data_IF_636393686800
#
_entry.id   IF_636393686800
#
_cell.length_a   1.000
_cell.length_b   1.000
_cell.length_c   1.000
_cell.angle_alpha   90.00
_cell.angle_beta   90.00
_cell.angle_gamma   90.00
#
_symmetry.space_group_name_H-M   'P 1'
#
loop_
_entity.id
_entity.type
_entity.pdbx_description
1 polymer ?
#
# COMPACT_ATOMS: atom_id res chain seq x y z
N UNK A 1 12.25 -16.71 -0.44
CA UNK A 1 12.22 -15.19 -0.71
C UNK A 1 12.85 -14.66 -2.30
N UNK A 2 13.16 -15.73 -2.84
CA UNK A 2 13.17 -15.39 -4.19
C UNK A 2 12.26 -15.16 -5.20
N UNK A 3 10.96 -14.62 -5.02
CA UNK A 3 9.92 -14.19 -5.48
C UNK A 3 8.59 -15.10 -5.58
N UNK A 4 9.11 -16.62 -5.43
CA UNK A 4 7.90 -17.17 -5.08
C UNK A 4 6.58 -16.88 -4.44
N UNK A 5 5.27 -16.81 -4.35
CA UNK A 5 4.34 -16.42 -3.46
C UNK A 5 4.38 -17.09 -2.10
N UNK A 6 4.92 -18.43 -2.17
CA UNK A 6 5.14 -19.10 -0.80
C UNK A 6 2.92 -19.71 -0.20
N UNK A 7 3.06 -20.00 0.97
CA UNK A 7 1.83 -20.19 1.41
C UNK A 7 1.56 -18.97 2.20
N UNK A 8 -0.05 -19.06 2.78
CA UNK A 8 -0.69 -18.18 3.55
C UNK A 8 -1.51 -19.23 4.60
N UNK A 9 -1.71 -18.25 5.83
CA UNK A 9 -2.97 -19.21 6.58
C UNK A 9 -4.51 -18.44 6.13
N UNK A 10 -5.42 -18.90 6.97
CA UNK A 10 -6.38 -18.40 6.81
C UNK A 10 -6.55 -17.08 6.71
N UNK A 11 -7.64 -15.90 6.37
CA UNK A 11 -8.22 -14.71 6.48
C UNK A 11 -8.34 -14.70 7.78
N UNK A 12 -7.55 -13.52 8.58
CA UNK A 12 -8.07 -13.50 10.05
C UNK A 12 -6.84 -14.09 10.80
N UNK A 13 -5.79 -14.49 10.32
CA UNK A 13 -4.84 -14.98 10.92
C UNK A 13 -3.32 -14.56 10.40
N UNK A 14 -2.49 -14.82 11.12
CA UNK A 14 -0.71 -13.80 10.71
C UNK A 14 0.21 -15.14 11.20
N UNK A 15 -0.25 -16.02 11.65
CA UNK A 15 0.63 -17.38 11.72
C UNK A 15 1.44 -17.85 10.68
N UNK A 16 1.30 -17.66 9.35
CA UNK A 16 2.06 -17.55 8.06
C UNK A 16 1.32 -16.44 7.43
N UNK A 17 2.52 -15.97 7.06
CA UNK A 17 2.04 -14.48 6.01
C UNK A 17 3.24 -15.18 4.65
N UNK A 18 2.65 -14.35 3.44
CA UNK A 18 3.02 -14.44 2.20
C UNK A 18 4.64 -14.51 2.43
N UNK A 19 5.30 -15.01 1.41
CA UNK A 19 7.19 -14.74 1.17
C UNK A 19 7.44 -13.11 1.05
N UNK A 20 6.79 -12.48 0.07
CA UNK A 20 6.59 -11.22 -0.06
C UNK A 20 6.41 -10.35 1.36
N UNK A 21 5.73 -10.52 2.30
CA UNK A 21 5.93 -9.71 3.74
C UNK A 21 7.71 -9.50 4.25
N UNK A 22 7.81 -10.96 3.94
CA UNK A 22 9.76 -10.98 4.59
C UNK A 22 10.47 -10.24 3.90
N UNK A 23 10.10 -9.82 2.55
CA UNK A 23 11.10 -8.70 2.27
C UNK A 23 11.47 -7.50 3.00
N UNK A 24 9.96 -7.19 3.74
CA UNK A 24 10.10 -5.61 4.03
C UNK A 24 9.99 -5.94 5.76
N UNK A 25 11.02 -7.02 6.13
CA UNK A 25 11.59 -7.32 7.47
C UNK A 25 12.99 -7.69 7.39
N UNK A 26 13.97 -7.49 8.65
CA UNK A 26 15.39 -7.90 8.37
C UNK A 26 15.55 -8.93 8.09
N UNK A 27 14.56 -9.89 7.81
CA UNK A 27 15.28 -11.58 7.02
C UNK A 27 15.45 -11.47 5.65
N UNK A 28 15.15 -9.81 5.62
CA UNK A 28 15.94 -9.88 3.57
C UNK A 28 16.82 -8.79 3.49
N UNK A 29 17.65 -8.43 4.89
CA UNK A 29 19.30 -7.87 4.76
C UNK A 29 19.60 -8.52 4.13
N UNK A 30 20.64 -7.56 3.06
CA UNK A 30 21.26 -8.93 2.33
C UNK A 30 20.83 -9.86 1.15
N UNK A 31 19.40 -9.53 0.99
CA UNK A 31 18.98 -10.45 -0.06
C UNK A 31 19.45 -9.90 -1.38
N UNK A 32 19.54 -10.34 -2.62
CA UNK A 32 19.97 -10.46 -3.82
C UNK A 32 19.28 -9.51 -4.62
N UNK A 33 17.90 -9.45 -4.22
CA UNK A 33 16.43 -8.31 -4.24
C UNK A 33 16.56 -7.25 -4.18
N UNK A 34 17.58 -6.87 -3.13
CA UNK A 34 17.87 -5.78 -2.81
C UNK A 34 18.85 -4.56 -3.07
N UNK A 35 18.73 -3.74 -4.30
CA UNK A 35 19.82 -3.56 -4.93
C UNK A 35 20.51 -2.34 -4.71
N UNK A 36 19.88 -1.41 -3.54
CA UNK A 36 20.19 -0.14 -2.88
C UNK A 36 19.24 -0.55 -1.79
N UNK A 37 19.70 -0.08 -0.72
CA UNK A 37 19.18 -0.01 0.61
C UNK A 37 20.01 1.25 1.46
N UNK A 38 19.31 1.61 1.95
CA UNK A 38 19.57 2.58 3.44
C UNK A 38 19.44 1.86 5.22
N UNK A 39 20.37 1.88 5.55
CA UNK A 39 20.71 0.98 7.03
C UNK A 39 20.20 2.25 7.47
N UNK A 40 18.69 1.71 8.26
CA UNK A 40 18.44 2.76 9.88
C UNK A 40 19.65 2.82 11.01
N UNK A 41 19.42 4.02 12.00
CA UNK A 41 20.76 3.57 12.64
C UNK A 41 21.05 2.19 13.39
N UNK A 42 19.87 1.54 13.44
CA UNK A 42 20.29 0.27 13.90
C UNK A 42 19.87 0.12 15.07
N UNK A 43 19.88 -1.13 15.99
CA UNK A 43 19.94 -1.88 16.77
C UNK A 43 21.31 -0.86 17.85
N UNK A 44 20.87 -0.44 19.21
CA UNK A 44 21.37 0.22 20.18
C UNK A 44 21.52 2.05 19.33
N UNK A 45 20.81 2.27 18.50
CA UNK A 45 21.12 3.88 18.23
C UNK A 45 20.30 4.95 18.58
N UNK A 46 18.57 3.95 18.74
CA UNK A 46 17.62 4.33 18.92
C UNK A 46 16.99 5.29 17.51
N UNK A 47 17.79 5.01 16.41
CA UNK A 47 17.47 5.51 14.86
C UNK A 47 17.17 4.35 14.26
N UNK A 48 16.54 3.39 14.95
CA UNK A 48 16.46 2.05 13.71
C UNK A 48 15.03 2.41 13.29
N UNK A 49 13.85 1.86 12.85
CA UNK A 49 12.21 1.37 12.69
C UNK A 49 11.20 2.59 13.32
N UNK A 50 11.71 3.50 13.66
CA UNK A 50 11.07 4.73 14.25
C UNK A 50 10.00 5.37 13.33
N UNK A 51 10.03 5.51 12.22
CA UNK A 51 9.34 5.87 11.09
C UNK A 51 7.78 4.73 10.63
N UNK A 52 8.60 3.48 11.13
CA UNK A 52 7.44 2.77 10.89
C UNK A 52 6.24 2.72 11.76
N UNK A 53 6.24 3.40 12.77
CA UNK A 53 5.70 3.67 13.80
C UNK A 53 4.50 4.55 12.98
N UNK A 54 4.84 5.10 11.57
CA UNK A 54 3.39 5.54 11.19
C UNK A 54 2.55 4.56 10.13
N UNK A 55 2.99 3.76 10.05
CA UNK A 55 2.30 2.72 9.19
C UNK A 55 1.12 1.50 10.01
N UNK A 56 1.37 1.22 11.11
CA UNK A 56 0.64 0.34 11.68
C UNK A 56 -0.53 1.15 12.71
N UNK A 57 -1.52 -0.12 13.54
CA UNK A 57 -2.16 1.09 14.31
C UNK A 57 -1.44 0.75 15.89
N UNK A 58 -2.05 0.88 16.97
CA UNK A 58 -1.46 1.24 18.24
C UNK A 58 -1.11 -0.38 19.04
N UNK A 59 -1.66 -1.50 18.33
CA UNK A 59 -1.01 -2.51 18.61
C UNK A 59 0.13 -2.79 18.04
N UNK A 60 1.02 -2.07 17.63
CA UNK A 60 2.13 -2.20 17.60
C UNK A 60 3.22 -0.95 18.21
N UNK A 61 3.42 -1.50 18.97
CA UNK A 61 4.29 -0.39 19.90
C UNK A 61 3.81 1.36 20.04
N UNK A 62 2.72 0.97 20.24
CA UNK A 62 1.97 2.53 20.03
C UNK A 62 2.03 3.68 18.65
N UNK A 63 2.56 2.96 17.96
CA UNK A 63 2.19 3.49 16.18
C UNK A 63 0.41 4.26 16.22
N UNK A 64 0.90 5.22 15.31
CA UNK A 64 -0.24 6.15 15.36
C UNK A 64 -0.69 6.27 13.66
N UNK A 65 -0.62 5.28 12.86
CA UNK A 65 -1.28 5.24 11.77
C UNK A 65 -1.42 6.52 11.03
N UNK A 66 -0.03 7.35 10.98
CA UNK A 66 0.01 8.42 10.14
C UNK A 66 -0.11 8.37 8.41
N UNK A 67 -0.01 6.83 8.36
CA UNK A 67 0.03 6.80 6.80
C UNK A 67 -0.80 5.97 6.84
N UNK A 68 -2.05 5.96 5.75
CA UNK A 68 -3.10 4.54 5.72
C UNK A 68 -3.71 4.74 4.34
N UNK A 69 -2.99 3.04 3.70
CA UNK A 69 -3.44 3.04 2.51
C UNK A 69 -4.86 3.32 1.90
N UNK A 70 -5.82 3.63 0.71
CA UNK A 70 -6.99 4.66 0.29
C UNK A 70 -7.81 3.34 0.04
N UNK A 71 -8.89 3.43 0.97
CA UNK A 71 -10.39 2.69 0.60
C UNK A 71 -9.88 1.30 -0.71
N UNK A 72 -9.78 2.48 -1.87
CA UNK A 72 -9.54 1.75 -3.05
C UNK A 72 -8.79 0.94 -3.69
N UNK A 73 -7.60 0.71 -2.82
CA UNK A 73 -6.51 -0.18 -2.99
C UNK A 73 -6.25 -1.54 -3.12
N UNK A 74 -7.84 -1.85 -1.80
CA UNK A 74 -8.38 -3.39 -1.88
C UNK A 74 -8.28 -3.58 -2.99
N UNK A 75 -9.24 -2.94 -4.04
CA UNK A 75 -9.87 -3.24 -5.52
C UNK A 75 -8.61 -3.57 -6.53
N UNK A 76 -7.31 -3.30 -6.05
CA UNK A 76 -6.49 -3.21 -7.04
C UNK A 76 -5.61 -4.85 -6.96
N UNK A 77 -6.18 -5.37 -5.86
CA UNK A 77 -5.54 -6.80 -5.61
C UNK A 77 -6.60 -7.56 -6.64
N UNK A 78 -5.71 -8.50 -7.36
CA UNK A 78 -6.67 -9.53 -8.56
C UNK A 78 -7.05 -10.75 -8.00
N UNK A 79 -7.77 -11.36 -8.19
CA UNK A 79 -8.00 -13.01 -8.23
C UNK A 79 -6.74 -13.69 -8.77
N UNK A 80 -6.43 -14.70 -7.97
CA UNK A 80 -5.31 -15.68 -7.90
C UNK A 80 -5.76 -16.68 -9.13
N UNK A 81 -6.84 -17.22 -9.04
CA UNK A 81 -7.69 -17.87 -9.54
C UNK A 81 -7.45 -17.63 -11.24
N UNK A 82 -7.53 -15.93 -11.41
CA UNK A 82 -8.38 -15.70 -13.11
C UNK A 82 -6.94 -14.74 -13.34
N UNK A 83 -6.28 -13.76 -12.76
CA UNK A 83 -5.92 -12.85 -12.91
C UNK A 83 -6.45 -11.36 -13.10
N UNK A 84 -7.75 -11.68 -13.04
CA UNK A 84 -8.90 -10.24 -13.25
C UNK A 84 -9.18 -9.87 -11.77
N UNK A 85 -9.70 -8.34 -12.19
CA UNK A 85 -9.80 -7.49 -10.67
C UNK A 85 -11.17 -8.25 -9.84
N UNK A 86 -11.43 -8.74 -9.02
CA UNK A 86 -12.19 -9.03 -7.68
C UNK A 86 -13.59 -8.02 -8.12
N UNK A 87 -14.30 -8.55 -7.65
CA UNK A 87 -15.61 -7.59 -7.76
C UNK A 87 -15.40 -6.32 -6.37
N UNK A 88 -15.61 -4.99 -6.76
CA UNK A 88 -15.27 -4.04 -6.26
C UNK A 88 -15.53 -3.79 -4.45
N UNK A 89 -15.17 -3.81 -3.77
CA UNK A 89 -15.75 -3.97 -2.22
C UNK A 89 -16.12 -2.45 -1.91
N UNK A 90 -17.55 -2.61 -1.14
CA UNK A 90 -17.91 -1.56 -0.41
C UNK A 90 -18.06 -1.41 0.79
N UNK A 91 -18.11 -0.10 0.85
CA UNK A 91 -18.06 0.86 2.13
C UNK A 91 -19.57 0.29 2.94
N UNK A 92 -19.63 0.03 4.18
CA UNK A 92 -20.87 -0.26 4.83
C UNK A 92 -21.04 -0.18 6.46
N UNK A 93 -21.45 0.96 6.98
CA UNK A 93 -21.18 1.17 8.11
C UNK A 93 -22.23 0.32 9.07
N UNK A 94 -21.59 -0.26 10.32
CA UNK A 94 -21.87 -1.86 10.74
C UNK A 94 -23.14 -0.91 12.17
N UNK A 95 -22.93 0.39 12.43
CA UNK A 95 -23.68 0.62 13.40
C UNK A 95 -25.41 1.16 12.59
N UNK A 96 -25.26 0.95 11.54
CA UNK A 96 -26.79 1.23 10.72
C UNK A 96 -26.65 -0.08 9.95
N UNK A 97 -25.89 -0.40 9.40
CA UNK A 97 -26.50 -2.13 8.59
C UNK A 97 -25.65 -3.02 9.06
N UNK A 98 -26.44 -4.02 10.50
CA UNK A 98 -26.17 -5.22 10.71
C UNK A 98 -25.73 -6.22 10.64
N UNK A 99 -25.96 -5.95 8.99
CA UNK A 99 -25.05 -7.22 7.95
C UNK A 99 -23.73 -6.75 7.29
N UNK A 100 -23.29 -5.73 7.79
CA UNK A 100 -22.07 -4.86 7.12
C UNK A 100 -21.05 -6.17 7.27
N UNK A 101 -20.78 -6.95 8.33
CA UNK A 101 -19.59 -8.04 8.42
C UNK A 101 -19.72 -9.33 8.16
N UNK A 102 -21.13 -9.36 7.22
CA UNK A 102 -21.52 -10.56 6.62
C UNK A 102 -21.61 -10.81 5.09
N UNK A 103 -22.14 -9.38 4.48
CA UNK A 103 -22.89 -8.59 3.56
C UNK A 103 -21.83 -9.23 2.12
N UNK A 104 -21.88 -9.51 0.92
CA UNK A 104 -21.41 -10.06 0.21
C UNK A 104 -20.63 -8.59 -0.58
N UNK A 105 -19.25 -8.83 -0.66
CA UNK A 105 -18.47 -7.36 -1.23
C UNK A 105 -18.53 -6.26 -0.45
N UNK A 106 -18.87 -6.37 0.75
CA UNK A 106 -18.60 -5.76 2.25
C UNK A 106 -17.19 -5.68 2.53
N UNK A 107 -16.76 -4.21 2.47
CA UNK A 107 -15.06 -4.26 2.75
C UNK A 107 -14.86 -4.44 4.50
N UNK A 108 -16.23 -4.60 5.45
CA UNK A 108 -15.72 -5.12 6.94
C UNK A 108 -16.14 -7.10 6.52
N UNK A 109 -16.80 -7.45 6.00
CA UNK A 109 -16.48 -9.12 5.74
C UNK A 109 -15.10 -9.34 5.24
N UNK A 110 -14.66 -9.92 5.84
CA UNK A 110 -13.42 -11.15 5.79
C UNK A 110 -13.15 -11.42 4.16
N UNK A 111 -14.50 -12.77 4.22
CA UNK A 111 -14.75 -13.47 3.02
C UNK A 111 -14.70 -12.20 1.93
N UNK A 112 -14.80 -10.98 1.40
CA UNK A 112 -14.49 -10.13 0.66
C UNK A 112 -13.45 -10.10 -0.06
N UNK A 113 -12.26 -10.18 0.89
CA UNK A 113 -10.84 -10.52 0.45
C UNK A 113 -10.39 -12.00 -0.08
N UNK A 114 -10.96 -13.01 0.25
CA UNK A 114 -10.78 -14.53 -0.48
C UNK A 114 -9.98 -14.48 -1.89
N UNK A 115 -9.26 -14.84 -1.87
CA UNK A 115 -8.76 -15.06 -3.33
C UNK A 115 -7.76 -14.59 -3.89
N UNK A 116 -7.52 -13.34 -3.21
CA UNK A 116 -6.99 -12.08 -3.52
C UNK A 116 -5.70 -12.16 -3.77
N UNK A 117 -4.80 -11.65 -4.87
CA UNK A 117 -3.30 -11.65 -4.59
C UNK A 117 -2.67 -11.07 -3.09
N UNK A 118 -1.87 -12.20 -2.83
CA UNK A 118 -0.83 -12.82 -1.75
C UNK A 118 -0.54 -11.48 -1.13
N UNK A 119 -0.16 -10.37 -2.20
CA UNK A 119 0.74 -9.28 -2.13
C UNK A 119 -0.21 -8.27 -1.06
N UNK A 120 -1.69 -8.72 -1.46
CA UNK A 120 -2.63 -7.69 -0.35
C UNK A 120 -2.17 -8.08 1.00
N UNK A 121 -2.44 -9.36 1.36
CA UNK A 121 -2.82 -10.08 2.93
C UNK A 121 -1.09 -9.29 3.65
N UNK A 122 0.19 -9.14 2.96
CA UNK A 122 1.48 -9.08 3.25
C UNK A 122 1.36 -7.25 3.58
N UNK A 123 0.76 -6.38 2.54
CA UNK A 123 0.79 -4.88 2.21
C UNK A 123 0.12 -4.49 3.38
N UNK A 124 -1.43 -4.67 3.53
CA UNK A 124 -2.82 -3.87 4.23
C UNK A 124 -2.98 -5.25 5.24
N UNK A 125 -3.66 -4.20 6.42
CA UNK A 125 -4.72 -5.67 7.02
C UNK A 125 -5.72 -4.37 7.08
N UNK A 126 -6.73 -5.31 7.24
CA UNK A 126 -8.53 -5.23 7.14
C UNK A 126 -9.34 -5.17 8.31
N UNK A 127 -10.36 -5.33 8.46
CA UNK A 127 -11.40 -5.72 9.58
C UNK A 127 -10.87 -6.83 9.58
N UNK A 128 -10.63 -7.43 10.99
CA UNK A 128 -9.72 -8.55 11.75
C UNK A 128 -9.38 -9.37 11.26
N UNK A 129 -7.92 -9.07 10.53
CA UNK A 129 -6.81 -8.90 9.70
C UNK A 129 -5.94 -9.20 11.12
N UNK A 130 -5.18 -10.37 11.75
CA UNK A 130 -4.66 -10.30 13.06
C UNK A 130 -3.36 -9.73 12.61
N UNK A 131 -2.09 -9.65 13.73
CA UNK A 131 -0.92 -9.42 13.72
C UNK A 131 -0.09 -9.52 15.11
N UNK A 132 0.48 -9.42 15.32
CA UNK A 132 1.48 -9.58 17.03
C UNK A 132 1.24 -8.47 17.33
N UNK A 133 0.30 -8.14 18.64
CA UNK A 133 0.35 -7.08 19.03
C UNK A 133 1.49 -6.64 20.11
N UNK A 134 1.68 -5.72 20.43
CA UNK A 134 3.15 -5.16 21.58
C UNK A 134 2.84 -4.40 22.23
N UNK A 135 3.16 -5.07 23.47
CA UNK A 135 3.00 -3.71 24.38
C UNK A 135 4.19 -3.50 25.51
N UNK A 136 5.41 -2.86 25.67
CA UNK A 136 6.24 -2.87 26.48
C UNK A 136 7.42 -3.34 26.02
N UNK A 137 8.10 -3.75 24.61
CA UNK A 137 8.40 -4.95 23.88
C UNK A 137 7.97 -6.21 24.12
N UNK A 138 7.10 -6.32 25.47
CA UNK A 138 6.46 -7.55 25.17
C UNK A 138 5.37 -8.25 24.41
N UNK A 139 4.69 -9.51 23.59
CA UNK A 139 3.84 -9.54 23.46
C UNK A 139 2.73 -9.67 23.56
N UNK A 140 1.23 -9.45 23.11
CA UNK A 140 0.32 -9.55 23.56
C UNK A 140 -0.44 -10.24 23.21
N UNK A 141 -0.41 -11.42 22.11
CA UNK A 141 -0.89 -12.27 21.89
C UNK A 141 -1.45 -11.45 19.72
N UNK A 142 -1.87 -12.78 19.41
CA UNK A 142 -2.12 -12.42 17.87
C UNK A 142 -3.76 -11.20 18.18
N UNK A 143 -3.48 -10.22 17.29
CA UNK A 143 -4.70 -9.35 17.96
C UNK A 143 -5.25 -8.53 16.53
N UNK A 144 -6.70 -8.36 16.09
CA UNK A 144 -7.11 -7.88 15.13
C UNK A 144 -6.75 -6.29 15.20
N UNK A 145 -6.76 -5.84 13.75
CA UNK A 145 -7.38 -4.62 13.33
C UNK A 145 -8.93 -4.90 13.06
N UNK A 146 -9.31 -3.78 13.97
CA UNK A 146 -10.79 -3.45 13.89
C UNK A 146 -10.84 -1.98 13.92
N UNK A 147 -11.74 -0.91 12.43
CA UNK A 147 -11.99 0.01 12.05
C UNK A 147 -12.16 0.77 13.20
N UNK A 148 -12.45 1.86 13.18
CA UNK A 148 -13.17 2.97 14.50
C UNK A 148 -12.57 2.13 16.33
N UNK A 149 -12.00 1.79 16.78
CA UNK A 149 -11.98 1.42 18.03
C UNK A 149 -11.15 2.23 18.35
N UNK A 150 -11.26 2.77 19.92
CA UNK A 150 -10.32 3.49 20.57
C UNK A 150 -9.94 2.70 21.78
N UNK A 151 -9.76 1.40 21.53
CA UNK A 151 -8.99 0.57 22.57
C UNK A 151 -9.79 -0.30 22.97
N UNK A 152 -9.67 -1.25 23.52
CA UNK A 152 -9.88 -2.26 24.83
C UNK A 152 -10.47 -3.04 24.15
N UNK A 153 -11.63 -4.02 24.85
CA UNK A 153 -12.61 -5.24 24.41
C UNK A 153 -13.47 -4.94 23.34
N UNK A 154 -13.81 -4.84 22.36
CA UNK A 154 -15.00 -4.83 21.15
C UNK A 154 -15.41 -6.44 21.64
N UNK A 155 -17.33 -6.16 21.80
CA UNK A 155 -18.01 -7.05 20.94
C UNK A 155 -18.45 -7.28 19.82
N UNK A 156 -18.43 -8.33 18.87
CA UNK A 156 -19.01 -8.44 17.54
C UNK A 156 -19.76 -9.69 17.02
N UNK A 157 -20.81 -9.50 16.75
CA UNK A 157 -21.56 -10.74 16.92
C UNK A 157 -21.43 -11.80 17.98
N UNK A 158 -21.36 -11.53 19.16
CA UNK A 158 -21.65 -12.29 20.53
C UNK A 158 -19.77 -12.28 20.79
N UNK A 159 -18.74 -11.93 19.72
CA UNK A 159 -17.35 -12.67 20.03
C UNK A 159 -16.57 -11.82 20.38
N UNK A 160 -15.81 -11.48 21.77
CA UNK A 160 -14.98 -10.54 22.08
C UNK A 160 -13.64 -10.73 21.63
N UNK A 161 -13.26 -9.52 21.27
CA UNK A 161 -12.03 -9.32 20.34
C UNK A 161 -11.02 -7.97 21.32
N UNK A 162 -9.99 -8.30 21.52
CA UNK A 162 -9.11 -7.14 22.18
C UNK A 162 -8.80 -6.09 20.82
N UNK A 163 -9.20 -5.18 20.98
CA UNK A 163 -8.80 -4.35 19.91
C UNK A 163 -8.23 -3.06 20.56
N UNK A 164 -7.13 -2.46 19.58
CA UNK A 164 -6.38 -1.78 19.51
C UNK A 164 -7.19 -0.02 19.48
N UNK A 165 -6.16 0.97 19.77
CA UNK A 165 -6.99 2.43 19.07
C UNK A 165 -6.65 2.13 17.94
N UNK A 166 -7.24 2.50 16.78
CA UNK A 166 -7.29 2.59 15.22
C UNK A 166 -7.58 4.05 14.98
N UNK A 167 -7.73 5.56 15.57
CA UNK A 167 -8.28 6.46 15.62
C UNK A 167 -7.32 7.29 14.19
N UNK A 168 -6.20 7.02 14.18
CA UNK A 168 -5.70 7.49 13.25
C UNK A 168 -5.69 7.15 11.73
N UNK A 169 -6.42 5.49 11.86
CA UNK A 169 -6.76 5.11 10.01
C UNK A 169 -7.84 6.52 9.68
N UNK A 170 -7.82 6.60 8.62
CA UNK A 170 -8.78 7.20 7.89
C UNK A 170 -9.76 6.48 6.75
N UNK A 171 -9.03 5.57 6.52
CA UNK A 171 -9.65 4.54 5.48
C UNK A 171 -10.32 3.30 5.42
N UNK A 172 -10.00 2.55 7.08
CA UNK A 172 -10.38 1.55 7.69
C UNK A 172 -9.17 0.01 7.40
N UNK A 173 -8.33 1.08 6.63
CA UNK A 173 -6.77 -0.16 6.06
C UNK A 173 -5.83 0.88 6.83
N UNK A 174 -4.87 -0.33 7.15
CA UNK A 174 -3.39 -0.15 7.87
C UNK A 174 -2.49 -0.76 7.23
N UNK A 175 -1.23 -0.16 7.13
CA UNK A 175 -0.49 -0.89 6.48
C UNK A 175 0.52 -2.18 7.01
N UNK A 176 0.58 -3.25 6.81
CA UNK A 176 1.01 -4.60 7.23
C UNK A 176 2.49 -4.01 6.68
N UNK A 177 2.99 -3.87 5.28
CA UNK A 177 4.15 -4.16 5.16
C UNK A 177 4.94 -3.01 5.44
N UNK A 178 5.99 -3.50 6.13
CA UNK A 178 7.60 -2.79 6.86
C UNK A 178 6.81 -2.71 8.50
N UNK A 179 5.90 -3.68 8.85
CA UNK A 179 5.71 -4.00 9.85
C UNK A 179 6.14 -5.14 10.59
N UNK A 180 7.06 -5.21 11.52
CA UNK A 180 7.74 -6.88 11.92
C UNK A 180 6.16 -7.36 12.76
N UNK A 181 6.04 -8.73 12.38
CA UNK A 181 4.92 -9.51 12.89
C UNK A 181 5.79 -10.37 14.05
N UNK A 182 6.24 -9.71 14.96
CA UNK A 182 7.13 -10.56 16.34
C UNK A 182 7.43 -8.82 17.40
N UNK A 183 7.67 -9.81 18.61
CA UNK A 183 7.86 -8.77 19.54
C UNK A 183 9.19 -8.98 20.07
N UNK A 184 9.49 -8.12 21.19
CA UNK A 184 10.86 -8.47 21.75
C UNK A 184 11.78 -7.34 21.55
N UNK A 185 11.64 -6.62 20.53
CA UNK A 185 12.39 -5.42 20.09
C UNK A 185 11.88 -4.08 19.62
N UNK A 186 12.15 -3.12 20.18
CA UNK A 186 11.53 -1.66 19.61
C UNK A 186 11.74 -1.15 18.74
N UNK A 187 10.54 -0.40 17.88
CA UNK A 187 10.96 0.34 16.50
C UNK A 187 12.21 1.35 16.57
N UNK A 188 12.53 1.90 17.36
CA UNK A 188 13.24 2.62 17.04
C UNK A 188 15.14 1.46 17.35
N UNK A 189 15.26 0.45 17.96
CA UNK A 189 16.42 -0.50 17.98
C UNK A 189 15.87 -1.56 16.43
N UNK A 190 15.05 -1.36 15.72
CA UNK A 190 14.58 -2.62 14.58
C UNK A 190 16.10 -1.99 13.43
N UNK A 191 16.21 -2.88 12.87
CA UNK A 191 17.93 -3.28 11.96
C UNK A 191 16.71 -3.53 10.80
N UNK A 192 15.75 -3.25 10.17
CA UNK A 192 15.47 -3.12 8.86
C UNK A 192 16.18 -2.52 7.52
N UNK A 193 17.04 -2.72 6.70
CA UNK A 193 17.31 -1.69 5.69
C UNK A 193 16.61 -1.43 4.65
N UNK A 194 16.06 -0.03 4.89
CA UNK A 194 15.11 0.32 3.73
C UNK A 194 15.39 0.07 2.37
N UNK A 195 14.50 -0.62 1.64
CA UNK A 195 14.68 -0.24 0.47
C UNK A 195 14.33 0.81 -0.19
N UNK A 196 15.46 1.36 -1.09
CA UNK A 196 15.40 2.43 -2.08
C UNK A 196 15.26 2.06 -3.39
N UNK A 197 15.84 0.70 -4.03
CA UNK A 197 15.34 0.32 -5.28
C UNK A 197 15.75 -1.44 -4.65
N UNK A 198 15.09 -1.89 -5.63
CA UNK A 198 14.50 -3.46 -5.84
C UNK A 198 14.75 -3.88 -6.99
N UNK A 199 14.95 -5.27 -7.03
CA UNK A 199 15.05 -6.08 -8.66
C UNK A 199 13.51 -5.87 -8.95
N UNK A 200 12.46 -5.82 -8.45
CA UNK A 200 11.01 -5.89 -9.01
C UNK A 200 10.87 -5.10 -9.91
N UNK A 201 11.28 -3.45 -9.17
CA UNK A 201 11.21 -2.27 -9.79
C UNK A 201 11.84 -2.19 -10.71
N UNK A 202 13.19 -2.66 -11.37
CA UNK A 202 13.75 -2.30 -12.25
C UNK A 202 13.26 -3.31 -13.52
N UNK A 203 12.58 -4.59 -13.09
CA UNK A 203 11.59 -5.38 -13.91
C UNK A 203 10.58 -4.72 -14.60
N UNK A 204 10.12 -4.14 -13.97
CA UNK A 204 8.81 -3.02 -14.58
C UNK A 204 9.36 -1.59 -15.15
N UNK A 205 10.52 -0.99 -14.37
CA UNK A 205 11.04 -0.01 -15.63
C UNK A 205 11.41 -0.97 -16.77
N UNK A 206 12.01 -1.98 -17.17
CA UNK A 206 12.89 -2.56 -18.11
C UNK A 206 11.02 -2.71 -18.91
N UNK A 207 10.13 -3.07 -18.63
CA UNK A 207 9.14 -3.32 -18.81
C UNK A 207 8.49 -2.32 -19.47
N UNK A 208 8.17 -1.45 -19.02
CA UNK A 208 7.95 0.21 -19.60
C UNK A 208 8.51 0.57 -20.73
N UNK A 209 10.07 0.58 -20.20
CA UNK A 209 10.37 1.24 -21.39
C UNK A 209 10.50 0.26 -22.79
N UNK A 210 10.71 -0.98 -22.38
CA UNK A 210 10.47 -1.90 -23.86
C UNK A 210 9.10 -1.30 -24.48
N UNK A 211 7.95 -1.58 -23.91
CA UNK A 211 6.71 -1.29 -24.14
C UNK A 211 6.28 -0.05 -25.41
N UNK A 212 7.42 1.04 -24.60
CA UNK A 212 7.40 2.52 -24.77
C UNK A 212 7.92 2.55 -26.27
N UNK A 213 8.87 1.97 -26.36
CA UNK A 213 9.79 1.77 -27.84
C UNK A 213 9.66 0.69 -28.62
N UNK A 214 8.64 -0.25 -28.65
CA UNK A 214 8.52 -2.02 -29.60
C UNK A 214 7.05 -2.27 -28.93
N UNK A 215 6.65 -2.03 -27.95
CA UNK A 215 5.29 -2.86 -27.46
C UNK A 215 5.41 -3.89 -27.00
N UNK A 216 4.52 -4.65 -26.59
CA UNK A 216 4.36 -6.03 -25.37
C UNK A 216 5.65 -7.24 -26.48
N UNK A 217 7.36 -6.84 -25.69
CA UNK A 217 7.64 -7.82 -26.26
C UNK A 217 7.89 -9.21 -25.03
N UNK A 218 8.19 -10.18 -25.79
CA UNK A 218 7.99 -11.47 -24.97
C UNK A 218 8.49 -11.55 -23.35
N UNK A 219 9.96 -10.21 -23.14
CA UNK A 219 10.77 -10.35 -22.65
C UNK A 219 10.27 -9.73 -21.22
N UNK A 220 9.98 -8.14 -22.27
CA UNK A 220 8.63 -7.67 -21.56
C UNK A 220 7.84 -8.12 -20.49
N UNK A 221 7.12 -8.54 -21.33
CA UNK A 221 5.88 -10.04 -20.44
C UNK A 221 6.34 -10.59 -19.31
N UNK A 222 7.80 -11.65 -19.45
CA UNK A 222 8.23 -12.00 -18.69
C UNK A 222 8.55 -10.99 -17.52
N UNK A 223 9.26 -10.36 -17.60
CA UNK A 223 9.40 -9.41 -16.07
C UNK A 223 8.39 -9.37 -15.61
N UNK A 224 7.18 -8.32 -16.23
CA UNK A 224 6.02 -8.35 -15.76
C UNK A 224 5.49 -9.46 -14.84
N UNK A 225 5.74 -10.77 -15.40
CA UNK A 225 5.37 -12.28 -15.05
C UNK A 225 5.85 -12.36 -13.72
N UNK A 226 7.51 -12.09 -13.72
CA UNK A 226 7.82 -12.59 -13.03
C UNK A 226 7.59 -12.02 -11.29
N UNK A 227 6.96 -10.10 -11.31
CA UNK A 227 6.40 -9.66 -10.49
C UNK A 227 5.43 -10.28 -10.23
N UNK A 228 3.88 -10.65 -11.37
CA UNK A 228 2.74 -11.24 -10.49
C UNK A 228 3.02 -12.49 -9.61
N UNK A 229 4.11 -13.13 -10.20
CA UNK A 229 4.11 -15.15 -9.18
C UNK A 229 4.20 -14.54 -8.15
N UNK A 230 4.86 -13.27 -7.38
CA UNK A 230 4.67 -12.86 -6.12
C UNK A 230 3.35 -12.97 -5.27
N UNK A 231 2.47 -12.39 -6.28
CA UNK A 231 1.09 -12.72 -5.83
C UNK A 231 0.15 -13.99 -5.50
N UNK A 232 1.00 -14.90 -5.80
CA UNK A 232 0.31 -16.55 -6.78
C UNK A 232 -0.37 -16.17 -8.01
N UNK A 233 -0.36 -14.63 -8.65
CA UNK A 233 -1.20 -14.59 -9.56
C UNK A 233 -0.89 -15.35 -11.17
N UNK A 234 -1.87 -15.33 -11.82
CA UNK A 234 -1.21 -16.15 -13.47
C UNK A 234 -0.28 -15.36 -14.17
N UNK A 235 0.04 -15.58 -15.13
CA UNK A 235 0.73 -14.91 -16.30
C UNK A 235 -0.31 -13.94 -16.71
N UNK A 236 -0.08 -12.71 -17.25
CA UNK A 236 -0.62 -12.32 -17.78
C UNK A 236 -1.78 -12.83 -19.23
N UNK A 237 -2.95 -12.93 -19.19
CA UNK A 237 -3.88 -13.49 -20.27
C UNK A 237 -3.36 -12.47 -21.30
N UNK A 238 -3.33 -13.29 -23.28
CA UNK A 238 -3.09 -12.93 -24.11
C UNK A 238 -3.92 -11.13 -24.53
N UNK A 239 -4.75 -11.20 -23.92
CA UNK A 239 -6.09 -9.73 -23.92
C UNK A 239 -5.44 -8.62 -23.28
N UNK A 240 -4.48 -9.03 -21.99
CA UNK A 240 -3.61 -7.92 -21.72
C UNK A 240 -2.37 -7.14 -22.11
N UNK A 241 -1.96 -8.01 -22.92
CA UNK A 241 -1.09 -7.83 -23.66
C UNK A 241 -0.92 -7.40 -25.26
N UNK A 242 -2.09 -7.11 -25.90
CA UNK A 242 -2.97 -6.90 -27.09
C UNK A 242 -2.42 -6.06 -27.65
N UNK A 243 -1.72 -5.00 -26.82
CA UNK A 243 -0.72 -3.58 -27.62
C UNK A 243 -0.21 -3.18 -26.41
N UNK A 244 0.78 -1.72 -26.86
CA UNK A 244 1.08 -1.34 -26.11
C UNK A 244 0.00 -0.24 -24.89
N UNK A 245 -0.63 0.41 -25.29
CA UNK A 245 -1.58 0.84 -24.96
C UNK A 245 -2.53 -0.46 -23.31
N UNK A 246 -2.67 -1.34 -23.43
CA UNK A 246 -2.94 -2.16 -22.65
C UNK A 246 -2.25 -2.74 -21.59
N UNK A 247 -0.93 -3.26 -22.59
CA UNK A 247 0.07 -3.83 -21.52
C UNK A 247 0.66 -2.78 -20.89
N UNK A 248 0.27 -1.25 -21.18
CA UNK A 248 1.31 -0.39 -20.35
C UNK A 248 0.33 -0.46 -19.18
N UNK A 249 -1.31 -0.81 -19.26
CA UNK A 249 -2.05 -0.30 -17.93
C UNK A 249 -1.98 -1.61 -17.51
N UNK A 250 -1.67 -2.74 -17.98
CA UNK A 250 -1.08 -4.20 -17.07
C UNK A 250 0.57 -3.45 -16.11
N UNK A 251 1.34 -3.18 -16.92
CA UNK A 251 2.41 -2.28 -16.28
C UNK A 251 2.12 -1.84 -14.63
N UNK A 252 1.16 -0.31 -14.97
CA UNK A 252 0.87 0.71 -14.22
C UNK A 252 0.15 -0.24 -13.43
N UNK A 253 -0.93 -1.23 -13.18
CA UNK A 253 -1.22 -2.09 -12.39
C UNK A 253 -0.40 -2.68 -11.43
N UNK A 254 1.24 -3.61 -12.11
CA UNK A 254 2.22 -4.18 -11.86
C UNK A 254 2.96 -3.23 -10.57
N UNK A 255 3.26 -1.90 -11.32
CA UNK A 255 4.03 -0.57 -10.51
C UNK A 255 2.70 -0.62 -9.03
N UNK A 256 1.84 -0.06 -9.23
CA UNK A 256 0.74 0.59 -7.76
C UNK A 256 1.26 -1.21 -6.67
N UNK A 257 0.71 -2.20 -7.10
CA UNK A 257 0.73 -3.34 -6.38
C UNK A 257 2.12 -4.06 -5.65
N UNK A 258 2.96 -3.63 -6.61
CA UNK A 258 4.18 -4.09 -6.10
C UNK A 258 4.96 -2.63 -5.43
N UNK A 259 5.17 -1.93 -5.63
CA UNK A 259 5.46 -0.88 -5.11
C UNK A 259 4.34 0.84 -4.13
N UNK A 260 3.62 -0.06 -3.83
CA UNK A 260 2.57 0.73 -2.96
C UNK A 260 3.80 0.23 -2.03
N UNK A 261 3.32 1.62 -0.77
CA UNK A 261 4.16 2.00 0.82
C UNK A 261 5.84 2.68 0.23
N UNK A 262 6.41 2.13 -0.64
CA UNK A 262 7.88 2.12 -1.27
C UNK A 262 7.96 3.53 -1.60
N UNK A 263 7.76 4.59 -1.97
CA UNK A 263 7.29 6.05 -2.16
C UNK A 263 7.13 6.36 -3.76
N UNK A 264 7.33 5.42 -4.37
CA UNK A 264 7.11 5.44 -5.97
C UNK A 264 6.19 5.72 -6.57
N UNK A 265 4.63 5.59 -5.82
CA UNK A 265 3.30 6.14 -6.67
C UNK A 265 3.32 7.63 -7.30
N UNK A 266 3.85 8.41 -6.18
CA UNK A 266 3.57 9.74 -6.60
C UNK A 266 4.87 10.54 -7.83
N UNK A 267 5.86 9.71 -8.09
CA UNK A 267 6.84 10.00 -9.15
C UNK A 267 6.10 9.09 -10.03
N UNK A 268 5.58 8.09 -10.44
CA UNK A 268 4.95 7.64 -11.19
C UNK A 268 3.93 8.47 -11.83
N UNK A 269 2.81 9.01 -11.19
CA UNK A 269 1.98 9.67 -11.74
C UNK A 269 2.65 10.77 -12.20
N UNK A 270 3.74 11.65 -11.73
CA UNK A 270 4.11 12.81 -12.19
C UNK A 270 4.81 12.66 -13.47
N UNK A 271 5.37 11.79 -13.69
CA UNK A 271 6.43 11.15 -15.00
C UNK A 271 5.55 11.19 -15.91
N UNK A 272 4.42 10.00 -15.47
CA UNK A 272 2.80 9.73 -17.02
C UNK A 272 2.09 11.00 -16.77
N UNK A 273 2.33 12.37 -16.32
CA UNK A 273 1.48 13.08 -16.43
C UNK A 273 0.30 12.64 -16.02
N UNK A 274 -0.07 11.90 -14.67
CA UNK A 274 -1.55 11.01 -15.01
C UNK A 274 -2.33 11.70 -13.84
N UNK A 275 -2.14 12.56 -12.88
CA UNK A 275 -2.89 12.61 -11.75
C UNK A 275 -4.33 12.32 -11.51
N UNK A 276 -4.96 12.86 -12.81
CA UNK A 276 -6.32 13.48 -13.23
C UNK A 276 -6.72 11.83 -13.18
N UNK A 277 -5.75 11.08 -13.55
CA UNK A 277 -6.70 9.65 -13.65
C UNK A 277 -7.02 9.35 -11.91
N UNK A 278 -6.76 9.96 -10.55
CA UNK A 278 -6.75 9.85 -9.45
C UNK A 278 -7.94 10.77 -8.83
N UNK A 279 -7.54 11.98 -9.47
CA UNK A 279 -7.94 12.82 -8.61
C UNK A 279 -8.99 13.79 -9.53
N UNK A 280 -9.07 13.56 -10.71
CA UNK A 280 -10.04 14.02 -11.73
C UNK A 280 -9.30 15.52 -12.50
N UNK A 281 -9.80 15.68 -13.28
CA UNK A 281 -9.32 16.80 -14.09
C UNK A 281 -9.46 18.26 -13.53
N UNK A 282 -8.90 19.76 -14.41
CA UNK A 282 -9.36 20.82 -13.46
C UNK A 282 -10.81 21.09 -13.62
N UNK A 283 -11.48 21.90 -12.59
CA UNK A 283 -12.77 22.15 -13.06
C UNK A 283 -13.35 21.06 -12.79
N UNK A 284 -13.15 19.57 -12.07
CA UNK A 284 -14.21 18.73 -12.01
C UNK A 284 -14.61 19.09 -10.70
N UNK A 285 -15.84 18.34 -10.17
CA UNK A 285 -16.31 17.84 -9.09
C UNK A 285 -15.31 17.52 -8.25
N UNK A 286 -14.16 17.16 -8.60
CA UNK A 286 -13.08 16.10 -7.80
C UNK A 286 -13.74 15.10 -7.15
N UNK A 287 -13.00 14.22 -6.32
CA UNK A 287 -13.04 12.90 -6.03
C UNK A 287 -13.32 12.64 -4.70
N UNK A 288 -13.69 11.78 -3.87
CA UNK A 288 -14.31 12.28 -2.26
C UNK A 288 -13.44 10.55 -1.37
N UNK A 289 -12.30 11.19 -1.59
CA UNK A 289 -11.84 9.39 -0.44
C UNK A 289 -13.16 9.05 0.72
N UNK A 290 -13.42 7.83 0.70
CA UNK A 290 -14.00 6.81 1.71
C UNK A 290 -13.48 6.40 2.00
N UNK A 291 -14.02 5.97 3.26
CA UNK A 291 -13.76 4.79 4.23
C UNK A 291 -14.44 3.68 4.07
N UNK A 292 -14.07 2.70 4.92
CA UNK A 292 -14.52 0.99 4.66
C UNK A 292 -15.91 1.09 5.59
N UNK A 293 -16.21 2.19 6.07
CA UNK A 293 -18.09 2.00 6.31
C UNK A 293 -18.72 2.59 5.46
N UNK A 294 -17.96 3.26 4.64
CA UNK A 294 -18.37 4.39 3.40
C UNK A 294 -19.01 6.00 3.75
N UNK A 295 -18.52 6.54 4.46
CA UNK A 295 -18.33 7.53 4.98
C UNK A 295 -17.36 8.49 3.91
N UNK A 296 -18.08 9.92 3.33
CA UNK A 296 -16.86 10.59 3.20
C UNK A 296 -16.06 10.70 3.72
N UNK A 297 -14.80 11.37 3.60
CA UNK A 297 -13.75 11.59 4.51
C UNK A 297 -13.46 13.23 4.07
N UNK A 298 -12.60 13.53 2.87
CA UNK A 298 -11.72 14.57 2.17
C UNK A 298 -11.98 14.43 0.99
N UNK A 299 -12.51 15.32 0.21
CA UNK A 299 -12.92 15.84 -1.14
C UNK A 299 -11.54 16.85 -1.50
N UNK A 300 -11.03 15.99 -2.62
CA UNK A 300 -9.91 16.44 -3.47
C UNK A 300 -10.00 16.76 -4.88
N UNK A 301 -9.61 17.73 -5.19
CA UNK A 301 -9.61 18.32 -6.82
C UNK A 301 -10.62 18.62 -7.20
N UNK A 302 -11.52 19.35 -6.11
CA UNK A 302 -12.94 20.10 -6.28
C UNK A 302 -12.48 21.02 -6.63
N UNK A 303 -13.37 21.11 -7.72
CA UNK A 303 -12.97 22.69 -8.74
C UNK A 303 -11.42 23.56 -8.77
N UNK A 304 -10.22 22.44 -8.56
CA UNK A 304 -8.96 23.00 -8.83
C UNK A 304 -8.40 23.47 -10.52
N UNK A 305 -8.55 24.89 -9.97
CA UNK A 305 -7.93 25.23 -11.30
C UNK A 305 -6.39 24.85 -12.06
N UNK A 306 -6.87 25.04 -12.95
CA UNK A 306 -5.63 24.36 -14.15
C UNK A 306 -3.86 25.22 -14.09
N UNK A 307 -3.96 26.52 -13.07
CA UNK A 307 -2.70 26.29 -12.66
C UNK A 307 -2.19 25.30 -11.38
N UNK A 308 -3.09 25.47 -10.68
CA UNK A 308 -2.87 24.21 -9.02
C UNK A 308 -2.88 22.91 -9.93
N UNK A 309 -3.23 22.22 -10.44
CA UNK A 309 -3.40 21.40 -11.46
C UNK A 309 -1.52 21.28 -11.89
N UNK A 310 -1.14 22.56 -12.66
CA UNK A 310 0.39 22.63 -13.43
C UNK A 310 0.95 22.86 -12.27
N UNK A 311 1.13 22.59 -11.29
CA UNK A 311 1.71 22.93 -10.09
C UNK A 311 1.89 21.74 -9.50
N UNK A 312 1.06 20.35 -9.46
CA UNK A 312 1.59 19.04 -8.74
C UNK A 312 2.14 18.75 -9.55
N UNK A 313 3.18 19.05 -10.85
CA UNK A 313 4.40 18.21 -11.33
C UNK A 313 4.79 18.97 -11.25
N UNK A 314 4.73 20.20 -10.94
CA UNK A 314 6.85 20.86 -11.19
C UNK A 314 6.31 21.86 -9.84
N UNK A 315 7.78 21.45 -8.40
CA UNK A 315 8.20 22.11 -7.22
C UNK A 315 8.34 23.63 -7.23
N UNK A 316 7.65 24.22 -6.46
CA UNK A 316 7.94 25.40 -6.15
C UNK A 316 9.65 25.74 -5.73
N UNK A 317 10.42 26.54 -6.29
CA UNK A 317 11.28 26.51 -5.29
C UNK A 317 11.39 28.00 -4.56
N UNK A 318 11.95 27.34 -3.62
CA UNK A 318 11.78 28.29 -2.16
C UNK A 318 12.03 29.46 -2.35
N UNK A 319 11.00 30.22 -1.84
CA UNK A 319 11.45 32.11 -1.65
C UNK A 319 13.07 32.43 -1.46
N UNK A 320 13.06 31.58 -0.10
CA UNK A 320 14.25 32.09 0.31
C UNK A 320 15.27 31.79 -0.63
N UNK A 321 15.49 30.78 -1.02
CA UNK A 321 16.60 30.67 -2.21
C UNK A 321 16.62 31.75 -3.62
N UNK A 322 15.45 32.16 -3.99
CA UNK A 322 15.38 33.30 -4.66
C UNK A 322 15.67 34.44 -4.42
N UNK A 323 15.47 34.38 -3.25
CA UNK A 323 16.00 36.39 -2.29
C UNK A 323 17.49 36.19 -2.28
N UNK A 324 17.97 35.27 -2.04
CA UNK A 324 19.50 34.89 -2.15
C UNK A 324 20.07 35.07 -3.27
N UNK A 325 19.71 34.21 -4.62
CA UNK A 325 20.09 34.76 -5.95
C UNK A 325 19.28 34.98 -6.35
N UNK A 326 19.68 36.43 -7.07
CA UNK A 326 18.25 37.12 -8.04
C UNK A 326 18.41 36.53 -9.66
N UNK A 327 19.48 35.87 -9.57
CA UNK A 327 19.36 34.73 -11.29
C UNK A 327 18.70 33.58 -10.96
N UNK A 328 17.98 33.18 -9.82
CA UNK A 328 16.84 31.53 -9.49
C UNK A 328 15.21 32.74 -9.90
N UNK A 329 14.92 32.42 -11.18
CA UNK A 329 13.45 32.67 -11.55
C UNK A 329 12.71 31.42 -11.68
N UNK A 330 11.34 31.86 -11.02
CA UNK A 330 10.41 30.86 -10.59
C UNK A 330 9.84 29.85 -11.90
N UNK A 331 9.65 28.52 -11.27
CA UNK A 331 9.13 27.45 -12.06
C UNK A 331 7.31 27.99 -12.41
N UNK A 332 7.05 27.78 -14.19
CA UNK A 332 6.16 28.33 -14.55
C UNK A 332 4.96 28.29 -14.06
N UNK A 333 4.43 27.35 -13.22
CA UNK A 333 3.17 27.16 -12.73
C UNK A 333 3.28 27.75 -11.06
N UNK A 334 4.11 28.58 -10.87
CA UNK A 334 4.19 29.55 -9.73
C UNK A 334 4.83 31.11 -9.72
N UNK A 335 4.53 31.72 -10.85
CA UNK A 335 5.09 32.88 -11.50
C UNK A 335 4.17 33.64 -11.20
#
# INVERSE_FOLDING_TARGET
LNGAAGDIDALGEANLLPNYFHLFTPKANGNPEMLLTLNHGGTATNQGEELMRDFAGRSHEGSQCWVSPRFEIADRYQLISTGDFAPSLVGMNPTTMPTARTAANSALNPQSYAGRDYRMKATIQWDYEKSVGLASLQSTGMVPFIYRTLGGKVTINGVVYDAYNTDGSNSGYVFRKFVRNYAGQGRSEGNFNWPVLRLADVYLMYAEASNEVSGPLPDAITMVNRVRARGALPPLAPAKVAGKEVFFEAIEQERIIELVAEGQRGFDIRRWRAIEKIWGAPGSAGVWRRDTWGADQQRYYQNTSDREYSQNYIFRIPESERNRNPNLTQNIPWR
#
